data_IF_472349294474
#
_entry.id   IF_472349294474
#
_cell.length_a   1.000
_cell.length_b   1.000
_cell.length_c   1.000
_cell.angle_alpha   90.00
_cell.angle_beta   90.00
_cell.angle_gamma   90.00
#
_symmetry.space_group_name_H-M   'P 1'
#
loop_
_entity.id
_entity.type
_entity.pdbx_description
1 polymer ?
#
# COMPACT_ATOMS: atom_id res chain seq x y z
N UNK A 1 21.41 28.08 36.51
CA UNK A 1 20.37 28.77 35.83
C UNK A 1 20.18 27.79 34.90
N UNK A 2 19.75 26.91 34.26
CA UNK A 2 19.41 26.24 33.01
C UNK A 2 19.62 26.98 31.71
N UNK A 3 20.05 26.13 30.96
CA UNK A 3 19.89 27.07 30.12
C UNK A 3 18.46 26.07 28.78
N UNK A 4 17.74 27.08 28.28
CA UNK A 4 16.83 27.29 27.38
C UNK A 4 16.80 25.39 26.46
N UNK A 5 15.93 24.94 26.56
CA UNK A 5 15.21 23.80 26.32
C UNK A 5 15.35 24.28 24.47
N UNK A 6 15.83 24.01 23.32
CA UNK A 6 15.65 24.21 21.60
C UNK A 6 14.80 23.06 21.53
N UNK A 7 13.55 23.53 21.35
CA UNK A 7 12.89 22.68 20.47
C UNK A 7 13.60 23.09 19.13
N UNK A 8 13.91 22.43 18.66
CA UNK A 8 14.38 22.30 17.17
C UNK A 8 13.46 21.96 15.99
N UNK A 9 12.80 23.12 15.88
CA UNK A 9 12.08 23.29 14.35
C UNK A 9 12.33 21.95 13.70
N UNK A 10 11.33 21.35 13.28
CA UNK A 10 11.81 19.97 12.44
C UNK A 10 12.63 20.47 11.48
N UNK A 11 13.45 19.37 11.34
CA UNK A 11 14.78 19.56 9.57
C UNK A 11 13.54 19.62 8.11
N UNK A 12 14.08 20.97 7.93
CA UNK A 12 13.11 20.86 6.89
C UNK A 12 13.30 20.11 5.67
N UNK A 13 14.49 19.93 5.18
CA UNK A 13 14.83 18.59 4.47
C UNK A 13 14.22 17.33 4.88
N UNK A 14 14.19 16.85 6.07
CA UNK A 14 13.75 15.81 6.53
C UNK A 14 12.14 15.35 6.16
N UNK A 15 11.29 17.02 6.22
CA UNK A 15 10.29 17.44 6.16
C UNK A 15 9.96 17.58 4.68
N UNK A 16 10.44 17.96 3.80
CA UNK A 16 10.81 17.57 2.00
C UNK A 16 10.81 16.49 2.03
N UNK A 17 11.72 15.70 2.52
CA UNK A 17 12.00 13.66 1.94
C UNK A 17 10.85 13.19 2.18
N UNK A 18 9.81 13.39 3.68
CA UNK A 18 8.72 12.88 4.24
C UNK A 18 7.43 13.30 3.12
N UNK A 19 7.70 14.45 2.65
CA UNK A 19 6.32 14.81 1.38
C UNK A 19 6.94 14.11 -0.15
N UNK A 20 7.70 14.00 -0.18
CA UNK A 20 8.22 13.34 -1.34
C UNK A 20 7.96 11.43 -1.17
N UNK A 21 8.33 11.12 -0.30
CA UNK A 21 7.88 9.71 -0.08
C UNK A 21 6.64 9.70 -0.11
N UNK A 22 6.22 10.46 -0.46
CA UNK A 22 4.29 10.25 -0.23
C UNK A 22 3.38 10.81 -1.57
N UNK A 23 4.52 11.02 -2.29
CA UNK A 23 4.17 11.45 -3.94
C UNK A 23 4.98 9.93 -4.48
N UNK A 24 6.16 9.79 -4.39
CA UNK A 24 6.64 7.89 -4.81
C UNK A 24 5.72 7.09 -4.10
N UNK A 25 5.16 6.95 -3.43
CA UNK A 25 4.20 5.83 -3.16
C UNK A 25 3.42 5.04 -4.50
N UNK A 26 3.39 3.77 -4.62
CA UNK A 26 2.83 3.68 -6.13
C UNK A 26 1.35 3.26 -5.59
N UNK A 27 0.53 4.44 -6.31
CA UNK A 27 -0.82 4.65 -6.54
C UNK A 27 -1.06 2.70 -6.58
N UNK A 28 -2.85 2.60 -5.54
CA UNK A 28 -2.66 1.39 -5.64
C UNK A 28 -3.95 1.57 -7.02
N UNK A 29 -4.17 0.41 -7.47
CA UNK A 29 -4.76 0.37 -9.01
C UNK A 29 -6.28 0.55 -8.20
N UNK A 30 -7.68 1.05 -9.49
CA UNK A 30 -8.30 1.45 -9.09
C UNK A 30 -9.30 -0.62 -8.65
N UNK A 31 -10.32 -0.34 -7.87
CA UNK A 31 -10.33 -1.75 -7.20
C UNK A 31 -10.89 -2.88 -8.36
N UNK A 32 -11.57 -1.90 -9.40
CA UNK A 32 -11.59 -3.51 -10.62
C UNK A 32 -10.73 -3.86 -11.45
N UNK A 33 -9.47 -3.56 -11.10
CA UNK A 33 -8.18 -3.71 -11.72
C UNK A 33 -7.59 -4.36 -10.91
N UNK A 34 -7.27 -4.16 -9.39
CA UNK A 34 -6.87 -4.81 -8.88
C UNK A 34 -7.59 -6.21 -8.55
N UNK A 35 -9.25 -6.82 -9.13
CA UNK A 35 -9.53 -8.00 -9.68
C UNK A 35 -9.47 -8.44 -10.77
N UNK A 36 -9.20 -7.43 -11.68
CA UNK A 36 -8.79 -8.03 -13.16
C UNK A 36 -7.59 -8.56 -13.38
N UNK A 37 -5.98 -8.22 -12.67
CA UNK A 37 -4.92 -8.38 -12.13
C UNK A 37 -5.23 -10.03 -11.98
N UNK A 38 -5.44 -10.14 -10.60
CA UNK A 38 -5.81 -11.23 -9.98
C UNK A 38 -6.31 -12.24 -11.13
N UNK A 39 -7.45 -11.78 -11.45
CA UNK A 39 -8.63 -12.97 -12.47
C UNK A 39 -7.14 -13.59 -13.68
N UNK A 40 -7.04 -12.63 -14.45
CA UNK A 40 -5.97 -12.78 -15.18
C UNK A 40 -4.68 -13.50 -14.58
N UNK A 41 -4.27 -13.42 -13.76
CA UNK A 41 -3.16 -14.50 -12.94
C UNK A 41 -3.44 -15.76 -12.61
N UNK A 42 -5.02 -16.00 -12.86
CA UNK A 42 -5.47 -17.47 -12.17
C UNK A 42 -5.40 -17.10 -10.47
N UNK A 43 -5.32 -16.04 -9.94
CA UNK A 43 -4.84 -16.12 -8.44
C UNK A 43 -6.62 -16.28 -7.57
N UNK A 44 -7.05 -16.70 -6.80
CA UNK A 44 -7.88 -16.80 -6.01
C UNK A 44 -7.98 -15.66 -4.87
N UNK A 45 -8.86 -15.04 -4.61
CA UNK A 45 -8.41 -13.99 -2.88
C UNK A 45 -7.92 -14.48 -2.12
N UNK A 46 -8.15 -15.55 -1.60
CA UNK A 46 -8.07 -16.95 -0.57
C UNK A 46 -6.17 -17.34 -0.81
N UNK A 47 -5.77 -17.27 -1.99
CA UNK A 47 -4.41 -17.47 -2.30
C UNK A 47 -3.71 -15.82 -2.24
N UNK A 48 -3.76 -14.42 -1.97
CA UNK A 48 -3.72 -14.04 -1.65
C UNK A 48 -4.05 -13.09 -0.04
N UNK A 49 -4.83 -13.33 0.28
CA UNK A 49 -5.22 -13.06 1.58
C UNK A 49 -4.24 -14.05 2.25
N UNK A 50 -3.85 -15.52 1.90
CA UNK A 50 -2.44 -16.25 2.53
C UNK A 50 -1.22 -15.45 2.56
N UNK A 51 -0.88 -15.32 1.58
CA UNK A 51 0.45 -14.75 1.10
C UNK A 51 0.46 -13.52 2.36
N UNK A 52 -0.78 -12.58 2.46
CA UNK A 52 -0.57 -11.43 2.84
C UNK A 52 -0.76 -11.37 4.29
N UNK A 53 -1.02 -12.39 4.87
CA UNK A 53 -1.63 -12.66 6.58
C UNK A 53 -2.68 -12.14 6.83
N UNK A 54 -3.98 -12.24 6.11
CA UNK A 54 -5.06 -11.47 6.49
C UNK A 54 -6.57 -12.59 5.78
N UNK A 55 -7.41 -12.07 6.29
CA UNK A 55 -8.87 -12.93 6.27
C UNK A 55 -9.52 -12.37 4.17
N UNK A 56 -9.87 -13.62 3.88
CA UNK A 56 -10.71 -13.56 2.15
C UNK A 56 -11.14 -12.55 1.86
N UNK A 57 -12.33 -12.34 3.10
CA UNK A 57 -13.04 -11.22 3.09
C UNK A 57 -12.48 -9.87 3.20
N UNK A 58 -11.23 -9.63 3.61
CA UNK A 58 -10.34 -8.18 3.48
C UNK A 58 -9.79 -7.99 1.98
N UNK A 59 -9.65 -9.39 1.37
CA UNK A 59 -9.21 -8.93 0.01
C UNK A 59 -10.45 -8.73 -0.91
N UNK A 60 -11.43 -9.22 -0.41
CA UNK A 60 -13.10 -9.34 -0.97
C UNK A 60 -13.32 -7.68 -1.10
N UNK A 61 -12.96 -7.21 0.23
CA UNK A 61 -13.15 -5.53 0.31
C UNK A 61 -12.52 -4.74 -0.16
N UNK A 62 -11.15 -4.68 -0.10
CA UNK A 62 -10.02 -4.11 -1.15
C UNK A 62 -10.62 -4.09 -2.34
N UNK A 63 -11.12 -5.50 -3.09
CA UNK A 63 -11.32 -5.30 -4.69
C UNK A 63 -13.05 -4.97 -4.99
N UNK A 64 -13.31 -4.82 -3.67
CA UNK A 64 -14.63 -3.62 -3.85
C UNK A 64 -14.67 -2.78 -3.54
N UNK A 65 -13.63 -2.13 -3.26
CA UNK A 65 -13.48 -0.61 -2.72
C UNK A 65 -14.10 -0.30 -1.85
N UNK A 66 -14.48 -1.47 -1.07
CA UNK A 66 -15.01 -1.30 0.81
C UNK A 66 -14.38 -0.84 1.46
N UNK A 67 -13.05 -1.17 1.43
CA UNK A 67 -11.97 -0.63 2.51
C UNK A 67 -10.79 -0.40 1.33
N UNK A 68 -9.27 -0.39 2.03
CA UNK A 68 -7.82 -0.13 1.31
C UNK A 68 -7.61 -0.86 2.37
N UNK A 69 -5.79 -1.71 2.19
CA UNK A 69 -4.84 -2.09 2.74
C UNK A 69 -4.55 -0.97 3.20
N UNK A 70 -3.86 -1.16 4.89
CA UNK A 70 -2.89 0.13 5.27
C UNK A 70 -1.75 -0.79 5.28
N UNK A 71 -0.48 -0.20 5.73
CA UNK A 71 1.06 -0.60 5.86
C UNK A 71 1.04 -1.86 7.22
N UNK A 72 2.17 -2.67 6.82
CA UNK A 72 2.97 -2.39 5.40
C UNK A 72 2.04 -3.39 4.63
N UNK A 73 0.82 -4.04 4.89
CA UNK A 73 -0.17 -4.80 3.90
C UNK A 73 -0.08 -4.17 2.55
N UNK A 74 -0.48 -2.86 2.28
CA UNK A 74 -0.33 -1.93 1.28
C UNK A 74 0.70 -2.37 0.50
N UNK A 75 1.84 -1.66 0.63
CA UNK A 75 3.21 -2.16 0.20
C UNK A 75 3.53 -3.58 -0.54
N UNK A 76 3.09 -4.76 0.28
CA UNK A 76 3.11 -5.94 -0.35
C UNK A 76 1.95 -5.92 -1.34
N UNK A 77 1.19 -5.54 -1.36
CA UNK A 77 -0.12 -5.59 -2.11
C UNK A 77 -0.18 -5.22 -3.55
N UNK A 78 0.49 -4.08 -3.31
CA UNK A 78 1.19 -2.84 -4.74
C UNK A 78 1.98 -3.33 -5.39
N UNK A 79 3.08 -4.60 -4.60
CA UNK A 79 4.04 -4.73 -5.23
C UNK A 79 3.73 -6.64 -6.05
N UNK A 80 2.53 -6.89 -5.36
CA UNK A 80 1.68 -7.95 -5.77
C UNK A 80 1.36 -7.50 -7.25
N UNK A 81 0.51 -6.54 -6.80
CA UNK A 81 -0.57 -5.66 -8.30
C UNK A 81 0.44 -5.23 -9.83
N UNK A 82 1.37 -4.71 -9.30
CA UNK A 82 2.62 -4.49 -10.43
C UNK A 82 3.09 -5.08 -11.08
N UNK A 83 3.74 -6.22 -9.85
CA UNK A 83 3.68 -7.59 -10.63
C UNK A 83 3.00 -8.20 -12.04
N UNK A 84 2.02 -7.93 -11.86
CA UNK A 84 1.09 -8.76 -12.21
C UNK A 84 0.14 -7.67 -13.45
N UNK A 85 0.52 -6.99 -13.25
CA UNK A 85 0.40 -5.58 -14.37
C UNK A 85 1.11 -6.18 -15.38
N UNK A 86 2.77 -6.34 -14.64
CA UNK A 86 4.22 -5.82 -15.98
C UNK A 86 3.49 -7.36 -16.90
N UNK A 87 2.24 -7.80 -16.54
CA UNK A 87 2.21 -9.51 -17.05
C UNK A 87 1.02 -10.04 -18.17
N UNK A 88 0.46 -9.06 -17.81
CA UNK A 88 -1.47 -9.08 -18.53
C UNK A 88 -1.92 -7.40 -18.45
#
# INVERSE_FOLDING_TARGET
MSEAGTGAAPDLFASVDALLARVDQPDLPPPAERERLRRAAGLTQEQIAAALGVRRATVVNWESGKAEPRPPRREAYIRLLDGLAARY
#
